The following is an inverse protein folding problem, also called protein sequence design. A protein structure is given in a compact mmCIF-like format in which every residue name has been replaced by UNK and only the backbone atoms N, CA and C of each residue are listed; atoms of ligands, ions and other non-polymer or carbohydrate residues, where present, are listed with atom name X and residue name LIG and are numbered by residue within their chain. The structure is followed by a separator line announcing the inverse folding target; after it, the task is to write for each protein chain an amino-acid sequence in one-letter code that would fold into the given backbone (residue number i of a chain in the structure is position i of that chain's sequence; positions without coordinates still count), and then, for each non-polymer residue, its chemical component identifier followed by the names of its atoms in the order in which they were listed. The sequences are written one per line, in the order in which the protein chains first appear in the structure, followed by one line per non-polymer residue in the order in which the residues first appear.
data_IF_613133696587
#
_entry.id   IF_613133696587
#
_cell.length_a   1.000
_cell.length_b   1.000
_cell.length_c   1.000
_cell.angle_alpha   90.00
_cell.angle_beta   90.00
_cell.angle_gamma   90.00
#
_symmetry.space_group_name_H-M   'P 1'
#
loop_
_entity.id
_entity.type
_entity.pdbx_description
1 polymer ?
#
# COMPACT_ATOMS: atom_id res chain seq x y z
N UNK A 1 12.21 -3.85 -27.65
CA UNK A 1 11.63 -3.79 -28.00
C UNK A 1 9.54 -4.40 -27.44
N UNK A 2 9.87 -5.95 -27.01
CA UNK A 2 9.11 -6.52 -26.41
C UNK A 2 8.76 -5.98 -25.00
N UNK A 3 10.45 -5.27 -24.27
CA UNK A 3 9.92 -5.05 -23.11
C UNK A 3 9.70 -3.92 -22.58
N UNK A 4 9.93 -2.47 -23.61
CA UNK A 4 9.40 -1.34 -24.01
C UNK A 4 7.47 -1.39 -23.99
N UNK A 5 7.50 -2.28 -24.43
CA UNK A 5 6.10 -2.74 -24.87
C UNK A 5 5.20 -3.19 -23.70
N UNK A 6 6.08 -3.84 -22.76
CA UNK A 6 5.39 -4.59 -21.60
C UNK A 6 5.19 -3.23 -20.44
N UNK A 7 6.04 -2.76 -20.42
CA UNK A 7 6.18 -1.75 -19.62
C UNK A 7 4.96 -0.23 -19.27
N UNK A 8 5.04 -0.29 -21.02
CA UNK A 8 3.98 0.98 -21.51
C UNK A 8 2.59 0.46 -21.09
N UNK A 9 2.38 -0.99 -21.31
CA UNK A 9 0.96 -1.73 -21.30
C UNK A 9 0.77 -1.97 -19.64
N UNK A 10 1.74 -2.12 -18.95
CA UNK A 10 1.65 -2.22 -17.22
C UNK A 10 1.23 -0.84 -16.93
N UNK A 11 2.16 0.09 -17.31
CA UNK A 11 1.84 1.67 -16.90
C UNK A 11 0.32 1.66 -17.47
N UNK A 12 -0.16 1.49 -18.62
CA UNK A 12 -1.90 2.20 -19.25
C UNK A 12 -2.69 1.41 -18.01
N UNK A 13 -3.02 -0.02 -17.46
CA UNK A 13 -3.53 -0.38 -16.27
C UNK A 13 -3.03 -0.15 -15.14
N UNK A 14 -2.30 0.06 -14.95
CA UNK A 14 -1.97 0.93 -13.53
C UNK A 14 -2.77 2.56 -13.51
N UNK A 15 -3.22 3.56 -14.91
CA UNK A 15 -3.32 4.53 -14.72
C UNK A 15 -4.63 4.40 -14.73
N UNK A 16 -5.15 3.26 -15.33
CA UNK A 16 -6.63 2.79 -14.92
C UNK A 16 -7.31 2.17 -14.17
N UNK A 17 -6.31 1.87 -13.38
CA UNK A 17 -6.75 1.56 -11.67
C UNK A 17 -6.79 2.57 -10.68
N UNK A 18 -5.63 3.66 -11.02
CA UNK A 18 -5.63 4.48 -9.94
C UNK A 18 -6.88 5.69 -10.48
N UNK A 19 -7.47 5.73 -12.09
CA UNK A 19 -8.24 6.46 -12.07
C UNK A 19 -9.29 5.45 -12.24
N UNK A 20 -10.02 4.83 -12.07
CA UNK A 20 -11.01 3.48 -11.44
C UNK A 20 -11.39 4.33 -10.06
N UNK A 21 -10.84 4.61 -9.16
CA UNK A 21 -10.39 4.93 -7.55
C UNK A 21 -10.83 6.33 -7.88
N UNK A 22 -9.92 7.35 -8.84
CA UNK A 22 -10.00 8.91 -8.54
C UNK A 22 -11.85 8.76 -9.08
N UNK A 23 -12.45 8.26 -10.13
CA UNK A 23 -13.61 8.23 -10.48
C UNK A 23 -14.60 7.95 -9.55
N UNK A 24 -14.28 6.88 -8.81
CA UNK A 24 -15.05 5.91 -7.34
C UNK A 24 -15.11 7.75 -6.51
N UNK A 25 -13.87 7.77 -6.09
CA UNK A 25 -13.89 8.81 -4.81
C UNK A 25 -14.52 10.24 -5.22
N UNK A 26 -14.79 10.85 -6.75
CA UNK A 26 -15.49 11.60 -7.43
C UNK A 26 -16.61 11.64 -7.78
N UNK A 27 -17.32 10.18 -7.31
CA UNK A 27 -18.78 9.68 -7.42
C UNK A 27 -20.32 10.52 -7.07
N UNK A 28 -21.13 10.55 -7.79
CA UNK A 28 -21.85 11.53 -7.06
C UNK A 28 -22.60 11.10 -5.56
N UNK A 29 -22.79 9.54 -5.80
CA UNK A 29 -22.52 8.65 -4.21
C UNK A 29 -21.61 9.28 -3.22
N UNK A 30 -20.46 9.53 -3.61
CA UNK A 30 -19.17 9.97 -2.60
C UNK A 30 -19.42 11.05 -2.37
N UNK A 31 -19.82 12.05 -3.21
CA UNK A 31 -20.35 13.66 -2.70
C UNK A 31 -21.53 13.86 -2.22
N UNK A 32 -22.06 12.94 -2.21
CA UNK A 32 -23.73 12.77 -1.92
C UNK A 32 -23.77 12.68 -0.13
N UNK A 33 -22.27 11.38 0.08
CA UNK A 33 -21.88 11.24 1.57
C UNK A 33 -21.61 12.39 2.03
N UNK A 34 -20.43 13.29 1.74
CA UNK A 34 -20.01 14.23 2.20
C UNK A 34 -20.75 15.52 1.79
N UNK A 35 -22.04 16.15 0.67
CA UNK A 35 -22.78 16.96 1.26
C UNK A 35 -23.75 16.52 2.66
N UNK A 36 -23.65 16.00 2.60
CA UNK A 36 -24.91 15.25 3.56
C UNK A 36 -24.47 15.48 5.18
N UNK A 37 -22.98 15.59 5.43
CA UNK A 37 -22.28 15.62 6.36
C UNK A 37 -22.21 16.95 6.74
N UNK A 38 -21.92 17.48 5.24
CA UNK A 38 -21.58 19.38 5.33
C UNK A 38 -22.95 20.13 5.24
N UNK A 39 -23.75 19.82 5.11
CA UNK A 39 -25.15 20.64 6.36
C UNK A 39 -24.89 21.38 7.25
N UNK A 40 -24.00 20.71 8.60
CA UNK A 40 -23.78 20.94 9.90
C UNK A 40 -22.59 22.06 9.66
N UNK A 41 -21.40 22.20 8.55
CA UNK A 41 -20.93 23.57 8.66
C UNK A 41 -19.71 23.48 9.68
N UNK A 42 -19.24 22.69 9.99
CA UNK A 42 -18.29 22.33 11.33
C UNK A 42 -16.49 22.61 10.32
N UNK A 43 -15.80 23.42 10.82
CA UNK A 43 -14.74 23.76 10.51
C UNK A 43 -13.67 22.11 10.86
N UNK A 44 -13.76 21.57 11.82
CA UNK A 44 -13.00 20.82 12.24
C UNK A 44 -13.37 19.73 11.01
N UNK A 45 -14.71 19.03 10.94
CA UNK A 45 -15.09 18.16 10.08
C UNK A 45 -14.88 18.35 8.55
N UNK A 46 -14.64 19.49 7.89
CA UNK A 46 -14.18 19.65 6.61
C UNK A 46 -12.52 19.86 6.97
N UNK A 47 -12.20 19.90 7.79
CA UNK A 47 -10.45 20.04 7.37
C UNK A 47 -10.24 18.36 7.76
N UNK A 48 -10.69 17.35 8.82
CA UNK A 48 -10.66 16.11 8.74
C UNK A 48 -11.20 15.49 6.98
N UNK A 49 -12.03 15.32 6.67
CA UNK A 49 -12.42 15.64 5.64
C UNK A 49 -11.49 15.53 4.29
N UNK A 50 -10.42 16.79 4.10
CA UNK A 50 -9.75 17.41 3.29
C UNK A 50 -8.22 16.15 3.72
N UNK A 51 -8.20 16.27 4.86
CA UNK A 51 -6.98 15.16 5.43
C UNK A 51 -7.11 14.00 5.28
N UNK A 52 -8.44 13.57 4.76
CA UNK A 52 -8.55 11.95 4.73
C UNK A 52 -8.94 11.87 2.88
N UNK A 53 -9.02 12.99 1.92
CA UNK A 53 -9.03 12.74 0.92
C UNK A 53 -7.92 12.72 0.19
N UNK A 54 -7.16 13.85 1.08
CA UNK A 54 -5.26 13.75 1.02
C UNK A 54 -4.77 12.10 0.87
N UNK A 55 -5.32 11.37 2.42
CA UNK A 55 -4.45 10.59 2.42
C UNK A 55 -4.85 9.15 1.37
N UNK A 56 -6.11 9.64 0.98
CA UNK A 56 -6.70 8.72 0.02
C UNK A 56 -5.77 8.57 -1.78
N UNK A 57 -5.75 10.08 -1.47
CA UNK A 57 -5.23 10.23 -2.59
C UNK A 57 -3.65 9.85 -2.84
N UNK A 58 -2.90 9.88 -2.09
CA UNK A 58 -1.85 9.67 -1.64
C UNK A 58 -1.15 8.29 -1.44
N UNK A 59 -2.48 7.31 -0.95
CA UNK A 59 -2.36 5.99 -0.99
C UNK A 59 -2.55 5.25 -2.24
N UNK A 60 -2.90 6.00 -2.82
CA UNK A 60 -4.14 5.85 -4.66
C UNK A 60 -2.45 5.78 -5.67
N UNK A 61 -1.77 6.73 -5.05
CA UNK A 61 -0.94 7.20 -6.30
C UNK A 61 0.46 6.31 -5.67
N UNK A 62 0.55 5.33 -4.56
CA UNK A 62 1.63 4.66 -4.00
C UNK A 62 1.47 3.51 -4.46
N UNK A 63 0.63 2.66 -5.61
CA UNK A 63 0.41 1.35 -5.90
C UNK A 63 1.56 1.49 -6.66
N UNK A 64 2.17 2.75 -7.65
CA UNK A 64 3.16 2.34 -8.61
C UNK A 64 4.11 2.05 -8.05
N UNK A 65 4.15 2.19 -6.33
CA UNK A 65 5.38 1.55 -5.65
C UNK A 65 5.66 0.08 -5.44
N UNK A 66 4.47 -0.91 -5.34
CA UNK A 66 4.13 -1.96 -5.01
C UNK A 66 5.09 -2.55 -5.84
N UNK A 67 5.18 -2.19 -7.16
CA UNK A 67 6.18 -3.31 -8.37
C UNK A 67 7.48 -3.47 -7.53
N UNK A 68 7.80 -2.29 -6.71
CA UNK A 68 9.71 -2.55 -6.35
C UNK A 68 9.32 -2.90 -4.66
N UNK A 69 8.44 -3.12 -4.50
CA UNK A 69 8.36 -4.30 -2.74
C UNK A 69 8.95 -4.97 -3.15
N UNK A 70 9.18 -5.79 -1.46
CA UNK A 70 9.88 -6.97 -1.57
C UNK A 70 8.76 -8.06 -0.75
N UNK A 71 7.63 -7.66 -0.52
CA UNK A 71 6.31 -8.17 -0.01
C UNK A 71 4.99 -7.55 0.44
N UNK A 72 4.23 -8.16 0.35
CA UNK A 72 2.92 -7.42 0.64
C UNK A 72 2.10 -7.96 1.49
N UNK A 73 1.88 -7.93 2.84
CA UNK A 73 1.40 -8.28 3.95
C UNK A 73 0.16 -8.35 4.22
N UNK A 74 -0.80 -9.08 4.17
CA UNK A 74 -2.09 -8.56 4.31
C UNK A 74 -2.73 -9.58 5.06
N UNK A 75 -4.14 -9.29 5.81
CA UNK A 75 -5.09 -9.50 6.13
C UNK A 75 -6.19 -9.75 4.94
N UNK A 76 -6.62 -10.98 4.33
CA UNK A 76 -7.38 -11.20 2.88
C UNK A 76 -8.48 -10.26 3.07
N UNK A 77 -8.94 -10.04 2.19
CA UNK A 77 -10.08 -9.01 1.74
C UNK A 77 -10.19 -7.78 2.58
N UNK A 78 -9.80 -7.31 3.09
CA UNK A 78 -9.39 -6.66 4.65
C UNK A 78 -8.10 -5.45 4.22
N UNK A 79 -6.86 -5.64 4.38
CA UNK A 79 -5.82 -4.72 4.53
C UNK A 79 -4.79 -5.60 3.76
N UNK A 80 -4.15 -4.43 3.17
CA UNK A 80 -2.91 -4.64 2.53
C UNK A 80 -1.49 -3.65 3.00
N UNK A 81 -0.13 -4.30 3.34
CA UNK A 81 0.56 -3.37 3.64
C UNK A 81 2.05 -4.00 2.82
N UNK A 82 2.73 -2.87 1.44
CA UNK A 82 3.45 -3.06 1.14
C UNK A 82 4.93 -2.78 1.58
N UNK A 83 5.91 -3.59 1.90
CA UNK A 83 7.25 -3.27 2.46
C UNK A 83 8.40 -2.96 1.53
N UNK A 84 9.53 -2.26 1.88
CA UNK A 84 10.85 -2.41 0.90
C UNK A 84 11.53 -1.91 1.88
N UNK A 85 12.79 -3.10 1.57
CA UNK A 85 14.11 -2.86 1.85
C UNK A 85 15.26 -3.26 1.39
N UNK A 86 16.21 -2.38 1.80
CA UNK A 86 17.21 -2.03 0.63
C UNK A 86 18.62 -2.25 2.24
N UNK A 87 19.27 -3.14 1.87
CA UNK A 87 20.26 -3.38 3.42
C UNK A 87 20.96 -2.32 3.13
N UNK A 88 21.60 -2.08 2.34
CA UNK A 88 23.12 -0.74 1.28
C UNK A 88 22.60 0.24 2.19
N UNK A 89 21.28 1.04 1.61
CA UNK A 89 21.05 2.32 1.85
C UNK A 89 19.75 2.63 3.10
N UNK A 90 19.23 1.80 3.35
CA UNK A 90 18.13 1.44 4.23
C UNK A 90 18.34 1.06 5.37
N UNK A 91 18.11 1.81 6.86
CA UNK A 91 18.32 1.51 8.27
C UNK A 91 16.66 -0.09 8.50
N UNK A 92 15.94 0.19 8.02
CA UNK A 92 14.57 -0.12 8.44
C UNK A 92 13.91 -0.54 6.97
N UNK A 93 12.99 -1.48 7.03
CA UNK A 93 11.84 -1.32 5.61
C UNK A 93 11.20 -0.23 6.03
N UNK A 94 10.71 0.31 5.17
CA UNK A 94 9.77 1.46 4.80
C UNK A 94 8.44 0.81 4.43
N UNK A 95 7.09 1.35 4.70
CA UNK A 95 5.74 1.03 3.70
C UNK A 95 5.88 2.04 2.52
N UNK A 96 5.59 1.55 1.56
CA UNK A 96 5.50 2.13 0.30
C UNK A 96 4.35 1.90 -0.34
N UNK A 97 3.34 1.21 -0.09
CA UNK A 97 2.15 0.77 -0.47
C UNK A 97 1.20 0.81 0.68
N UNK A 98 -0.03 1.02 1.36
CA UNK A 98 -0.83 0.84 2.16
C UNK A 98 -2.06 1.12 2.25
N UNK A 99 -3.11 -0.07 2.40
CA UNK A 99 -4.67 0.43 2.11
C UNK A 99 -5.32 -0.83 2.34
N UNK A 100 -6.81 -0.62 2.78
CA UNK A 100 -7.97 -1.65 2.73
C UNK A 100 -9.18 -1.22 1.77
N UNK A 101 -9.66 -2.43 1.81
CA UNK A 101 -11.01 -2.71 0.75
C UNK A 101 -10.39 -2.85 -0.29
N UNK A 102 -11.08 -1.80 -1.18
CA UNK A 102 -10.77 -2.28 -2.77
C UNK A 102 -9.20 -1.85 -2.79
N UNK A 103 -8.47 -0.75 -2.20
CA UNK A 103 -7.26 -0.47 -2.00
C UNK A 103 -6.37 -1.49 -1.93
N UNK A 104 -6.95 -2.52 -1.19
CA UNK A 104 -5.90 -3.44 -0.47
C UNK A 104 -6.19 -4.76 -1.74
N UNK A 105 -7.11 -4.40 -2.63
CA UNK A 105 -7.13 -5.86 -3.60
C UNK A 105 -6.76 -5.06 -4.63
N UNK A 106 -6.44 -3.61 -5.35
CA UNK A 106 -5.37 -3.34 -6.51
C UNK A 106 -4.01 -3.55 -5.94
N UNK A 107 -3.48 -3.23 -4.13
CA UNK A 107 -2.17 -3.41 -4.01
C UNK A 107 -1.96 -5.33 -4.17
N UNK A 108 -2.76 -6.19 -3.68
CA UNK A 108 -2.46 -7.27 -4.21
C UNK A 108 -2.72 -7.86 -5.44
N UNK A 109 -3.45 -6.93 -6.73
CA UNK A 109 -3.25 -7.38 -7.60
C UNK A 109 -2.11 -7.08 -8.41
N UNK A 110 -1.39 -5.98 -8.06
CA UNK A 110 0.05 -4.89 -8.38
C UNK A 110 1.12 -6.33 -7.90
N UNK A 111 1.06 -6.68 -7.09
CA UNK A 111 1.93 -7.79 -6.30
C UNK A 111 2.38 -9.23 -7.04
N UNK A 112 0.43 -9.63 -7.63
CA UNK A 112 0.77 -10.53 -8.14
C UNK A 112 1.30 -10.73 -9.99
N UNK A 113 0.84 -9.41 -10.20
CA UNK A 113 1.73 -9.14 -11.54
C UNK A 113 3.11 -8.85 -11.39
N UNK A 114 3.42 -8.34 -10.94
CA UNK A 114 5.51 -8.21 -10.43
C UNK A 114 5.80 -9.14 -9.68
N UNK A 115 4.98 -10.57 -9.35
CA UNK A 115 5.63 -11.47 -8.87
C UNK A 115 6.34 -11.44 -7.39
N UNK A 116 5.45 -9.98 -6.71
CA UNK A 116 6.21 -9.82 -5.35
C UNK A 116 5.39 -10.57 -4.59
N UNK A 117 5.75 -11.38 -3.41
CA UNK A 117 5.02 -12.69 -2.90
C UNK A 117 4.45 -11.70 -1.81
N UNK A 118 3.40 -12.61 -1.68
CA UNK A 118 1.98 -12.15 -0.78
C UNK A 118 2.23 -12.95 0.63
N UNK A 119 1.92 -12.72 2.30
CA UNK A 119 2.20 -12.76 2.97
C UNK A 119 1.15 -12.62 3.59
N UNK A 120 0.06 -13.81 4.05
CA UNK A 120 -1.08 -13.81 4.93
C UNK A 120 -1.14 -13.50 6.39
N UNK A 121 -0.43 -12.70 7.19
CA UNK A 121 -0.21 -12.65 8.42
C UNK A 121 -1.85 -11.77 9.02
N UNK A 122 -2.33 -11.78 9.67
CA UNK A 122 -3.76 -10.84 10.10
C UNK A 122 -3.16 -10.01 11.32
N UNK A 123 -2.54 -10.47 12.74
CA UNK A 123 -2.13 -9.77 13.50
C UNK A 123 -1.25 -8.97 13.01
N UNK A 124 -0.05 -8.95 12.16
CA UNK A 124 1.01 -8.13 11.60
C UNK A 124 0.21 -7.24 10.64
N UNK A 125 -0.52 -7.60 9.79
CA UNK A 125 -0.88 -6.42 9.22
C UNK A 125 -2.11 -5.24 9.63
N UNK A 126 -2.62 -6.00 10.05
CA UNK A 126 -3.54 -4.76 11.55
C UNK A 126 -2.45 -4.30 12.43
N UNK A 127 -1.72 -4.83 12.85
CA UNK A 127 -0.75 -3.34 13.48
C UNK A 127 0.19 -2.76 12.82
N UNK A 128 0.85 -3.27 11.38
CA UNK A 128 1.18 -2.03 10.39
C UNK A 128 0.29 -1.00 9.71
N UNK A 129 -0.78 -1.53 9.64
CA UNK A 129 -1.84 -0.33 8.87
C UNK A 129 -1.93 0.26 10.12
N UNK A 130 -2.49 -0.56 11.36
CA UNK A 130 -2.76 0.90 12.46
C UNK A 130 -1.96 1.71 12.70
N UNK A 131 -0.84 1.33 12.89
CA UNK A 131 0.50 2.11 13.45
C UNK A 131 1.50 3.04 12.61
N UNK A 132 1.62 2.52 11.44
CA UNK A 132 2.21 3.05 10.33
C UNK A 132 1.15 4.07 9.27
N UNK A 133 2.13 5.04 8.95
CA UNK A 133 1.59 5.63 7.98
C UNK A 133 1.89 5.50 6.31
N UNK A 134 2.17 5.86 5.27
CA UNK A 134 2.68 5.82 3.69
C UNK A 134 4.04 6.45 4.34
N UNK A 135 5.17 5.85 3.85
CA UNK A 135 6.10 6.14 2.85
C UNK A 135 6.96 6.40 4.32
N UNK A 136 6.19 5.95 5.66
CA UNK A 136 7.20 5.63 7.17
C UNK A 136 7.97 4.61 7.25
N UNK A 137 9.39 4.38 8.13
CA UNK A 137 10.00 3.27 8.11
C UNK A 137 9.41 2.77 9.35
N UNK A 138 9.85 1.39 9.57
CA UNK A 138 9.28 0.31 10.59
C UNK A 138 10.45 0.55 11.87
N UNK A 139 9.60 1.10 12.61
CA UNK A 139 10.34 1.65 13.87
C UNK A 139 10.93 0.58 14.86
N UNK A 140 12.01 0.44 15.62
CA UNK A 140 12.58 -0.76 16.21
C UNK A 140 11.41 -1.31 17.13
N UNK A 141 10.79 -1.18 18.06
CA UNK A 141 9.31 -1.74 18.47
C UNK A 141 8.44 -2.66 17.74
N UNK A 142 8.87 -2.43 16.65
CA UNK A 142 7.87 -3.35 14.94
C UNK A 142 9.25 -4.41 15.01
N UNK A 143 10.43 -3.94 14.80
CA UNK A 143 11.28 -5.33 14.18
C UNK A 143 10.85 -6.62 14.34
N UNK A 144 10.42 -6.86 15.46
CA UNK A 144 10.41 -8.55 16.17
C UNK A 144 9.57 -9.05 15.43
N UNK A 145 8.40 -8.14 14.76
CA UNK A 145 7.30 -8.44 14.18
C UNK A 145 7.46 -9.00 12.53
N UNK A 146 8.27 -8.07 12.05
CA UNK A 146 8.74 -7.69 10.72
C UNK A 146 9.81 -8.91 10.20
N UNK A 147 10.98 -8.61 11.14
CA UNK A 147 12.14 -9.63 10.91
C UNK A 147 12.09 -11.05 10.22
N UNK A 148 11.03 -12.15 10.94
CA UNK A 148 10.51 -13.37 10.74
C UNK A 148 10.43 -13.45 9.04
N UNK A 149 9.39 -12.12 8.80
CA UNK A 149 9.12 -12.06 7.46
C UNK A 149 10.36 -11.72 6.50
N UNK A 150 10.57 -11.00 6.74
CA UNK A 150 12.28 -11.05 5.69
C UNK A 150 12.95 -12.07 5.76
N UNK A 151 13.30 -12.78 7.18
CA UNK A 151 13.83 -14.31 7.01
C UNK A 151 13.76 -15.17 6.29
N UNK A 152 12.54 -15.12 6.20
CA UNK A 152 11.66 -16.06 5.05
C UNK A 152 11.81 -15.87 3.53
N UNK A 153 11.74 -14.49 3.13
CA UNK A 153 12.33 -13.96 2.03
C UNK A 153 13.47 -14.13 1.62
N UNK A 154 14.50 -14.35 2.36
CA UNK A 154 15.48 -14.77 2.18
C UNK A 154 15.94 -16.24 1.74
N UNK A 155 15.51 -16.70 2.56
CA UNK A 155 15.42 -18.34 2.24
C UNK A 155 14.88 -18.86 1.51
N UNK A 156 14.18 -18.16 1.09
CA UNK A 156 13.26 -18.68 -0.17
C UNK A 156 14.17 -18.14 -1.75
N UNK A 157 14.65 -16.77 -1.49
CA UNK A 157 15.39 -15.87 -2.28
C UNK A 157 17.03 -16.89 -2.84
N UNK A 158 17.26 -17.38 -1.65
CA UNK A 158 18.44 -18.15 -1.84
C UNK A 158 19.41 -17.01 -1.38
N UNK A 159 19.55 -16.25 -0.93
CA UNK A 159 20.56 -15.24 -0.06
C UNK A 159 21.05 -15.62 0.96
N UNK A 160 22.02 -15.78 0.92
CA UNK A 160 22.87 -16.28 2.57
C UNK A 160 22.34 -15.25 3.47
N UNK A 161 22.37 -15.25 4.41
CA UNK A 161 21.99 -14.20 5.43
C UNK A 161 23.40 -14.18 5.83
N UNK A 162 24.74 -13.79 5.55
CA UNK A 162 26.10 -13.63 6.15
C UNK A 162 26.38 -12.67 7.24
N UNK A 163 26.58 -13.71 7.98
CA UNK A 163 26.69 -13.25 9.29
C UNK A 163 27.78 -11.90 9.70
#
# INVERSE_FOLDING_TARGET
LAYAFLSSFEEAEYQNAANRILEWISSPEMRKGLLIKNREGDPEIKAKRKQNQKELFEKTASLSNVKDSDVVITNPTHIAVALQFDRHTMLSPKVVATGRGELAEHIRQQARRHRVPIVRNVPLARLLYKKLSLAQFIPNDLFKEVAPVYKWLYEIQGVSTGE
#
